data_IF_272838926880
#
_entry.id   IF_272838926880
#
_cell.length_a   1.000
_cell.length_b   1.000
_cell.length_c   1.000
_cell.angle_alpha   90.00
_cell.angle_beta   90.00
_cell.angle_gamma   90.00
#
_symmetry.space_group_name_H-M   'P 1'
#
loop_
_entity.id
_entity.type
_entity.pdbx_description
1 polymer ?
#
# COMPACT_ATOMS: atom_id res chain seq x y z
N UNK A 1 0.37 -15.63 -2.83
CA UNK A 1 -0.97 -15.61 -3.54
C UNK A 1 -1.83 -14.46 -4.54
N UNK A 2 -2.87 -14.52 -5.42
CA UNK A 2 -2.97 -13.49 -5.99
C UNK A 2 -3.83 -12.58 -4.94
N UNK A 3 -3.51 -11.50 -5.39
CA UNK A 3 -4.85 -10.43 -4.35
C UNK A 3 -5.78 -9.87 -5.65
N UNK A 4 -6.74 -10.49 -5.25
CA UNK A 4 -7.69 -10.44 -6.37
C UNK A 4 -8.84 -9.29 -6.16
N UNK A 5 -8.82 -8.95 -5.01
CA UNK A 5 -9.68 -7.32 -4.55
C UNK A 5 -8.70 -6.64 -3.94
N UNK A 6 -9.77 -4.92 -3.72
CA UNK A 6 -9.22 -3.55 -2.82
C UNK A 6 -8.91 -4.35 -1.42
N UNK A 7 -9.74 -4.91 -1.18
CA UNK A 7 -9.92 -5.42 0.67
C UNK A 7 -8.45 -6.28 0.94
N UNK A 8 -7.89 -7.14 -0.31
CA UNK A 8 -6.85 -7.60 0.21
C UNK A 8 -5.71 -7.01 -0.05
N UNK A 9 -5.89 -5.77 -1.15
CA UNK A 9 -4.64 -4.79 -0.97
C UNK A 9 -4.49 -4.16 -0.23
N UNK A 10 -5.45 -3.78 0.64
CA UNK A 10 -5.52 -2.40 1.52
C UNK A 10 -4.79 -3.20 2.99
N UNK A 11 -5.40 -4.60 3.14
CA UNK A 11 -4.31 -5.31 4.05
C UNK A 11 -3.05 -5.26 3.91
N UNK A 12 -2.96 -5.72 2.99
CA UNK A 12 -1.52 -5.67 2.57
C UNK A 12 -0.75 -4.74 2.61
N UNK A 13 -1.52 -3.20 2.16
CA UNK A 13 -0.46 -2.33 2.35
C UNK A 13 -0.25 -1.89 4.21
N UNK A 14 -1.47 -1.79 4.67
CA UNK A 14 -1.33 -1.44 6.21
C UNK A 14 -1.01 -2.73 6.74
N UNK A 15 -0.71 -3.78 6.97
CA UNK A 15 0.07 -4.78 7.49
C UNK A 15 1.83 -4.37 7.11
N UNK A 16 2.59 -3.83 5.96
CA UNK A 16 3.72 -3.58 5.50
C UNK A 16 3.88 -2.86 6.17
N UNK A 17 3.24 -1.54 5.70
CA UNK A 17 2.63 0.02 6.74
C UNK A 17 3.27 0.24 8.41
N UNK A 18 2.58 -0.93 9.20
CA UNK A 18 2.57 -1.22 10.31
C UNK A 18 4.05 -1.83 10.87
N UNK A 19 4.08 -3.15 10.02
CA UNK A 19 5.18 -4.04 10.85
C UNK A 19 6.30 -3.81 10.08
N UNK A 20 6.70 -3.36 8.48
CA UNK A 20 7.43 -3.13 8.25
C UNK A 20 8.66 -1.98 8.22
N UNK A 21 7.44 -0.92 7.64
CA UNK A 21 7.93 0.13 7.32
C UNK A 21 7.70 1.51 8.81
N UNK A 22 6.83 0.77 10.04
CA UNK A 22 6.98 1.53 11.46
C UNK A 22 6.12 2.71 11.05
N UNK A 23 5.09 2.89 10.08
CA UNK A 23 4.08 3.93 10.13
C UNK A 23 3.24 3.39 11.29
N UNK A 24 3.26 3.87 12.27
CA UNK A 24 2.36 3.75 13.39
C UNK A 24 1.34 4.94 13.32
N UNK A 25 -0.14 5.01 13.29
CA UNK A 25 -1.05 5.65 13.06
C UNK A 25 -1.35 6.21 11.32
N UNK A 26 -1.59 5.14 11.09
CA UNK A 26 -1.82 4.99 9.39
C UNK A 26 -3.09 4.41 8.56
N UNK A 27 -3.60 5.39 7.95
CA UNK A 27 -4.83 5.16 7.77
C UNK A 27 -4.67 4.64 5.86
N UNK A 28 -5.15 4.19 5.39
CA UNK A 28 -5.28 4.26 3.72
C UNK A 28 -6.17 5.27 3.06
N UNK A 29 -5.74 6.35 2.11
CA UNK A 29 -6.74 7.00 1.46
C UNK A 29 -7.56 6.16 -0.17
N UNK A 30 -6.48 5.62 -0.59
CA UNK A 30 -6.92 5.43 -2.06
C UNK A 30 -6.40 3.77 -2.34
N UNK A 31 -7.04 3.01 -2.92
CA UNK A 31 -6.01 2.10 -3.68
C UNK A 31 -7.18 1.50 -5.05
N UNK A 32 -6.22 1.73 -5.65
CA UNK A 32 -6.65 1.22 -7.27
C UNK A 32 -5.85 0.25 -8.03
N UNK A 33 -5.95 -0.76 -8.84
CA UNK A 33 -5.45 -1.27 -9.54
C UNK A 33 -5.01 -0.92 -11.28
N UNK A 34 -4.22 -0.99 -11.60
CA UNK A 34 -3.23 -0.69 -12.64
C UNK A 34 -2.51 -1.98 -13.11
N UNK A 35 -3.05 -2.32 -14.64
CA UNK A 35 -2.38 -3.48 -15.04
C UNK A 35 -2.17 -4.65 -13.82
N UNK A 36 -1.08 -5.32 -13.73
CA UNK A 36 -0.73 -6.37 -12.72
C UNK A 36 -0.74 -5.80 -11.11
N UNK A 37 -0.66 -4.86 -10.95
CA UNK A 37 -0.68 -4.13 -9.42
C UNK A 37 -1.13 -3.71 -8.95
N UNK A 38 -1.31 -3.61 -7.79
CA UNK A 38 -2.31 -2.94 -7.08
C UNK A 38 -1.21 -1.66 -6.04
N UNK A 39 -2.55 -0.28 -6.32
CA UNK A 39 -1.40 1.04 -6.01
C UNK A 39 -2.31 1.15 -4.83
N UNK A 40 -1.79 1.11 -3.66
CA UNK A 40 -2.23 1.58 -2.20
C UNK A 40 -1.94 2.93 -1.75
N UNK A 41 -2.42 4.00 -1.40
CA UNK A 41 -1.84 4.99 -0.74
C UNK A 41 -2.63 5.38 0.49
N UNK A 42 -0.89 5.80 1.22
CA UNK A 42 -1.07 5.07 2.87
C UNK A 42 -0.54 6.64 3.67
N UNK A 43 -1.56 7.45 4.20
CA UNK A 43 -1.23 8.40 4.81
C UNK A 43 -0.83 8.18 6.47
N UNK A 44 -0.09 8.66 6.93
CA UNK A 44 0.33 8.97 8.67
C UNK A 44 0.92 10.18 9.14
N UNK A 45 1.09 10.14 10.60
CA UNK A 45 1.80 11.24 10.58
C UNK A 45 2.76 11.53 9.72
N UNK A 46 3.72 10.70 9.45
CA UNK A 46 4.77 11.35 8.92
C UNK A 46 4.41 11.96 7.35
N UNK A 47 3.25 11.71 6.93
CA UNK A 47 3.53 12.17 5.70
C UNK A 47 2.72 10.76 4.49
N UNK A 48 2.49 10.96 3.25
CA UNK A 48 1.78 10.14 2.44
C UNK A 48 2.80 9.25 1.65
N UNK A 49 2.59 7.79 1.39
CA UNK A 49 3.52 7.15 0.91
C UNK A 49 2.78 6.33 0.02
N UNK A 50 3.09 5.89 -1.04
CA UNK A 50 2.46 4.79 -2.17
C UNK A 50 3.10 3.36 -1.98
N UNK A 51 2.45 1.91 -1.41
CA UNK A 51 2.65 1.15 -1.88
C UNK A 51 2.35 0.39 -2.76
N UNK A 52 3.62 -0.14 -3.41
CA UNK A 52 2.65 -0.94 -5.28
C UNK A 52 2.83 -2.25 -4.47
N UNK A 53 1.93 -3.07 -4.86
CA UNK A 53 1.79 -4.74 -4.56
C UNK A 53 1.55 -5.40 -6.12
N UNK A 54 2.30 -6.19 -6.29
CA UNK A 54 1.56 -7.48 -6.82
C UNK A 54 1.29 -8.38 -6.96
N UNK A 55 0.18 -8.33 -8.00
CA UNK A 55 -1.15 -8.73 -8.08
C UNK A 55 -1.17 -10.10 -8.00
N UNK A 56 -0.32 -10.52 -8.70
CA UNK A 56 0.00 -12.11 -8.49
C UNK A 56 0.88 -12.81 -7.59
N UNK A 57 1.55 -12.18 -7.16
CA UNK A 57 2.29 -13.34 -6.21
C UNK A 57 2.12 -12.40 -4.29
N UNK A 58 1.04 -11.39 -4.24
CA UNK A 58 0.78 -10.44 -3.23
C UNK A 58 1.72 -9.72 -2.87
N UNK A 59 3.12 -10.03 -3.11
CA UNK A 59 4.46 -8.83 -2.15
C UNK A 59 4.50 -7.52 -2.91
N UNK A 60 5.05 -6.60 -1.86
CA UNK A 60 5.42 -5.70 -2.08
C UNK A 60 6.45 -5.00 -2.84
N UNK A 61 6.36 -4.67 -3.64
CA UNK A 61 7.50 -4.46 -5.05
C UNK A 61 8.35 -2.95 -5.11
N UNK A 62 7.45 -1.92 -4.29
CA UNK A 62 7.93 -0.39 -4.21
C UNK A 62 7.21 0.10 -2.50
N UNK A 63 7.56 0.81 -1.41
CA UNK A 63 7.17 2.04 -1.14
C UNK A 63 7.91 3.03 -1.37
N UNK A 64 7.37 4.18 -1.43
CA UNK A 64 8.09 5.29 -1.34
C UNK A 64 7.31 6.25 -0.70
N UNK A 65 7.72 7.55 0.13
CA UNK A 65 7.28 9.00 0.35
C UNK A 65 6.51 9.53 -1.29
N UNK A 66 5.27 10.22 -0.93
CA UNK A 66 5.22 10.89 -2.23
C UNK A 66 4.65 12.38 -1.62
N UNK A 67 5.15 13.59 -2.17
CA UNK A 67 4.72 15.02 -1.48
C UNK A 67 3.36 15.06 -2.49
N UNK A 68 2.25 15.51 -1.60
CA UNK A 68 1.62 16.94 -1.88
C UNK A 68 1.74 17.79 -2.82
N UNK A 69 1.59 17.90 -3.89
CA UNK A 69 1.52 18.93 -4.78
C UNK A 69 -0.08 19.95 -4.68
#
# INVERSE_FOLDING_TARGET
MAVENAREATQIARDFAEKDAGLVYSWVDSVKKKGNKWIVQVSGIMGNFMVKIDAKSGEVISYERVEQT
#
